data_IF_470517382856
#
_entry.id   IF_470517382856
#
_cell.length_a   1.000
_cell.length_b   1.000
_cell.length_c   1.000
_cell.angle_alpha   90.00
_cell.angle_beta   90.00
_cell.angle_gamma   90.00
#
_symmetry.space_group_name_H-M   'P 1'
#
loop_
_entity.id
_entity.type
_entity.pdbx_description
1 polymer ?
#
# COMPACT_ATOMS: atom_id res chain seq x y z
N UNK A 1 -20.85 -14.21 -38.87
CA UNK A 1 -22.09 -15.13 -37.89
C UNK A 1 -21.27 -16.13 -37.38
N UNK A 2 -20.22 -16.83 -36.10
CA UNK A 2 -20.18 -17.76 -35.64
C UNK A 2 -19.56 -17.29 -34.19
N UNK A 3 -20.24 -16.56 -33.28
CA UNK A 3 -19.40 -15.96 -32.34
C UNK A 3 -20.26 -16.95 -31.07
N UNK A 4 -19.90 -18.20 -30.78
CA UNK A 4 -20.06 -18.80 -30.41
C UNK A 4 -19.11 -20.11 -30.27
N UNK A 5 -18.23 -20.41 -29.24
CA UNK A 5 -17.83 -21.48 -28.87
C UNK A 5 -16.15 -21.40 -28.24
N UNK A 6 -15.13 -20.61 -28.10
CA UNK A 6 -14.28 -20.35 -26.93
C UNK A 6 -14.40 -20.90 -25.81
N UNK A 7 -15.46 -20.89 -25.06
CA UNK A 7 -15.83 -21.84 -24.10
C UNK A 7 -16.15 -23.25 -24.46
N UNK A 8 -16.91 -23.95 -25.51
CA UNK A 8 -17.30 -25.07 -25.62
C UNK A 8 -15.78 -26.04 -26.42
N UNK A 9 -14.99 -25.11 -26.21
CA UNK A 9 -13.98 -26.37 -26.79
C UNK A 9 -13.45 -26.69 -25.59
N UNK A 10 -13.36 -27.97 -25.36
CA UNK A 10 -13.20 -28.96 -23.91
C UNK A 10 -12.12 -28.57 -22.89
N UNK A 11 -11.99 -28.05 -21.62
CA UNK A 11 -11.87 -28.20 -20.29
C UNK A 11 -10.05 -28.68 -20.99
N UNK A 12 -9.80 -29.49 -21.64
CA UNK A 12 -8.58 -30.37 -22.13
C UNK A 12 -7.76 -29.27 -23.25
N UNK A 13 -8.19 -28.49 -23.84
CA UNK A 13 -7.73 -27.71 -25.11
C UNK A 13 -6.70 -26.88 -24.25
N UNK A 14 -7.15 -25.96 -23.89
CA UNK A 14 -6.17 -25.34 -22.81
C UNK A 14 -4.19 -25.69 -22.55
N UNK A 15 -4.25 -27.00 -22.20
CA UNK A 15 -3.02 -27.73 -22.35
C UNK A 15 -2.71 -28.66 -23.15
N UNK A 16 -2.96 -28.56 -24.15
CA UNK A 16 -2.64 -29.22 -25.64
C UNK A 16 -2.62 -28.07 -26.50
N UNK A 17 -2.89 -26.18 -26.82
CA UNK A 17 -2.39 -25.52 -26.79
C UNK A 17 -0.74 -25.14 -27.05
N UNK A 18 0.02 -24.79 -27.53
CA UNK A 18 0.77 -24.55 -27.88
C UNK A 18 1.12 -22.81 -27.46
N UNK A 19 2.04 -23.02 -26.33
CA UNK A 19 2.50 -21.34 -26.22
C UNK A 19 2.11 -19.88 -27.25
N UNK A 20 2.60 -20.52 -28.45
CA UNK A 20 1.98 -19.83 -29.50
C UNK A 20 0.72 -19.83 -29.81
N UNK A 21 -0.23 -20.84 -29.96
CA UNK A 21 -1.49 -20.79 -30.47
C UNK A 21 -2.31 -20.09 -28.95
N UNK A 22 -1.98 -20.48 -28.16
CA UNK A 22 -2.34 -19.50 -26.49
C UNK A 22 -2.78 -18.21 -26.26
N UNK A 23 -1.07 -17.96 -27.18
CA UNK A 23 -1.20 -16.19 -27.45
C UNK A 23 -1.84 -15.56 -28.63
N UNK A 24 -2.43 -16.44 -29.13
CA UNK A 24 -3.19 -15.86 -30.39
C UNK A 24 -4.49 -16.18 -30.30
N UNK A 25 -5.04 -17.39 -29.81
CA UNK A 25 -6.28 -17.30 -29.16
C UNK A 25 -6.97 -16.25 -28.19
N UNK A 26 -5.87 -16.27 -27.12
CA UNK A 26 -6.53 -15.64 -26.02
C UNK A 26 -5.80 -14.02 -25.79
N UNK A 27 -5.11 -13.85 -26.47
CA UNK A 27 -4.63 -11.87 -26.91
C UNK A 27 -4.99 -11.24 -27.65
N UNK A 28 -6.30 -11.37 -28.35
CA UNK A 28 -7.34 -10.61 -29.02
C UNK A 28 -8.53 -10.34 -28.30
N UNK A 29 -9.31 -11.77 -27.89
CA UNK A 29 -9.87 -11.85 -27.13
C UNK A 29 -9.96 -12.23 -26.02
N UNK A 30 -10.34 -11.40 -24.71
CA UNK A 30 -10.70 -12.06 -23.47
C UNK A 30 -11.11 -10.81 -22.25
N UNK A 31 -11.61 -10.10 -22.29
CA UNK A 31 -11.99 -9.32 -20.75
C UNK A 31 -14.05 -9.89 -20.56
N UNK A 32 -14.57 -9.62 -21.72
CA UNK A 32 -16.38 -9.58 -21.42
C UNK A 32 -16.41 -10.90 -22.15
N UNK A 33 -16.04 -11.45 -23.03
CA UNK A 33 -16.75 -13.54 -23.26
C UNK A 33 -16.24 -14.19 -22.41
N UNK A 34 -14.76 -14.37 -22.44
CA UNK A 34 -13.77 -14.95 -21.71
C UNK A 34 -14.56 -14.94 -19.76
N UNK A 35 -15.00 -14.01 -19.43
CA UNK A 35 -15.92 -13.63 -18.06
C UNK A 35 -17.12 -14.50 -18.14
N UNK A 36 -18.05 -14.61 -19.05
CA UNK A 36 -19.28 -14.36 -19.64
C UNK A 36 -19.28 -15.69 -19.24
N UNK A 37 -18.17 -16.42 -20.26
CA UNK A 37 -18.34 -17.71 -20.02
C UNK A 37 -17.72 -19.25 -18.88
N UNK A 38 -16.42 -18.12 -17.86
CA UNK A 38 -16.08 -18.56 -17.03
C UNK A 38 -16.60 -18.47 -15.99
N UNK A 39 -18.03 -17.59 -15.76
CA UNK A 39 -19.12 -17.42 -15.18
C UNK A 39 -20.02 -18.58 -15.09
N UNK A 40 -20.19 -19.15 -16.31
CA UNK A 40 -21.64 -19.95 -16.74
C UNK A 40 -20.60 -21.45 -16.69
N UNK A 41 -19.32 -21.75 -15.87
CA UNK A 41 -18.36 -23.05 -15.96
C UNK A 41 -18.55 -23.69 -14.62
N UNK A 42 -18.54 -24.46 -14.97
CA UNK A 42 -19.13 -25.75 -13.66
C UNK A 42 -17.52 -25.92 -13.01
N UNK A 43 -17.21 -26.16 -11.93
CA UNK A 43 -17.00 -26.72 -10.51
C UNK A 43 -15.81 -27.15 -11.57
N UNK A 44 -15.41 -28.30 -12.11
CA UNK A 44 -14.87 -29.43 -12.42
C UNK A 44 -14.14 -28.65 -14.05
N UNK A 45 -15.18 -27.76 -14.91
CA UNK A 45 -14.44 -26.70 -16.23
C UNK A 45 -13.14 -26.20 -15.31
N UNK A 46 -13.62 -25.26 -14.16
CA UNK A 46 -13.02 -24.23 -13.74
C UNK A 46 -11.51 -24.99 -13.17
N UNK A 47 -11.29 -25.92 -12.66
CA UNK A 47 -10.46 -26.81 -12.30
C UNK A 47 -9.18 -27.18 -13.37
N UNK A 48 -9.97 -27.71 -14.19
CA UNK A 48 -9.18 -28.24 -15.64
C UNK A 48 -8.74 -26.95 -16.38
N UNK A 49 -9.29 -26.00 -16.58
CA UNK A 49 -8.79 -24.20 -16.78
C UNK A 49 -7.39 -24.30 -15.62
N UNK A 50 -7.55 -24.02 -14.59
CA UNK A 50 -6.96 -23.71 -14.01
C UNK A 50 -5.56 -24.36 -14.17
N UNK A 51 -5.41 -25.76 -14.68
CA UNK A 51 -4.59 -26.42 -14.85
C UNK A 51 -3.91 -26.36 -15.77
N UNK A 52 -4.45 -25.77 -16.85
CA UNK A 52 -4.27 -25.67 -18.50
C UNK A 52 -3.30 -24.28 -18.05
N UNK A 53 -3.71 -23.30 -17.50
CA UNK A 53 -3.31 -22.24 -16.74
C UNK A 53 -1.56 -22.31 -16.26
N UNK A 54 -1.80 -23.07 -15.10
CA UNK A 54 -0.29 -23.47 -14.68
C UNK A 54 0.14 -24.22 -15.64
N UNK A 55 0.07 -24.80 -16.08
CA UNK A 55 0.76 -25.41 -17.66
C UNK A 55 1.33 -24.27 -18.91
N UNK A 56 0.70 -23.69 -19.03
CA UNK A 56 0.84 -22.52 -20.05
C UNK A 56 2.12 -21.29 -18.89
N UNK A 57 1.81 -21.58 -17.94
CA UNK A 57 2.52 -20.66 -17.46
C UNK A 57 4.49 -21.32 -17.49
N UNK A 58 4.08 -22.46 -16.85
CA UNK A 58 5.25 -22.96 -16.79
C UNK A 58 5.82 -23.41 -18.27
N UNK A 59 5.55 -23.43 -19.40
CA UNK A 59 6.37 -23.61 -20.62
C UNK A 59 6.65 -22.47 -21.00
N UNK A 60 6.04 -20.74 -20.41
CA UNK A 60 5.96 -20.07 -21.07
C UNK A 60 7.43 -19.40 -20.07
N UNK A 61 7.30 -20.14 -19.04
CA UNK A 61 8.99 -19.71 -18.00
C UNK A 61 9.84 -20.29 -18.37
N UNK A 62 9.86 -21.55 -19.05
CA UNK A 62 10.90 -22.31 -19.90
C UNK A 62 11.19 -21.69 -21.19
N UNK A 63 10.49 -21.75 -21.85
CA UNK A 63 10.73 -20.57 -23.65
C UNK A 63 11.44 -19.33 -22.72
N UNK A 64 11.51 -18.54 -21.81
CA UNK A 64 11.95 -17.43 -21.07
C UNK A 64 13.01 -17.93 -20.45
N UNK A 65 13.54 -18.84 -20.34
CA UNK A 65 14.88 -19.19 -19.29
C UNK A 65 15.45 -19.37 -20.93
N UNK A 66 14.82 -20.08 -21.38
CA UNK A 66 15.95 -20.58 -22.53
C UNK A 66 16.33 -19.53 -23.64
N UNK A 67 15.19 -18.34 -23.95
CA UNK A 67 15.97 -17.60 -24.35
C UNK A 67 16.41 -16.29 -24.03
N UNK A 68 16.42 -16.15 -22.85
CA UNK A 68 17.54 -15.16 -21.64
C UNK A 68 19.35 -16.43 -21.50
N UNK A 69 18.95 -17.38 -21.83
CA UNK A 69 20.31 -18.18 -22.11
C UNK A 69 20.97 -18.11 -23.38
N UNK A 70 20.06 -17.95 -24.45
CA UNK A 70 20.70 -17.85 -25.47
C UNK A 70 21.05 -16.01 -25.75
N UNK A 71 20.46 -15.37 -25.24
CA UNK A 71 20.83 -13.87 -25.30
C UNK A 71 22.18 -13.26 -24.60
N UNK A 72 22.22 -13.89 -23.61
CA UNK A 72 23.76 -14.08 -22.42
C UNK A 72 24.90 -14.68 -23.26
N UNK A 73 24.63 -15.36 -24.31
CA UNK A 73 25.30 -16.13 -25.00
C UNK A 73 26.09 -15.54 -26.06
N UNK A 74 24.86 -14.60 -26.80
CA UNK A 74 25.02 -13.81 -27.54
C UNK A 74 26.11 -12.18 -27.91
N UNK A 75 25.78 -11.97 -26.38
CA UNK A 75 26.18 -10.57 -25.68
C UNK A 75 25.60 -9.37 -25.60
N UNK A 76 25.58 -8.48 -24.96
CA UNK A 76 24.49 -7.50 -24.38
C UNK A 76 24.27 -6.46 -25.77
N UNK A 77 24.18 -6.49 -26.71
CA UNK A 77 23.45 -6.31 -27.96
C UNK A 77 22.03 -7.10 -28.59
N UNK A 78 22.01 -8.17 -27.62
CA UNK A 78 21.33 -8.74 -28.67
C UNK A 78 19.42 -7.82 -28.43
N UNK A 79 18.85 -7.14 -29.41
CA UNK A 79 17.33 -7.25 -29.16
C UNK A 79 16.79 -8.01 -28.59
N UNK A 80 15.65 -8.34 -27.78
CA UNK A 80 14.82 -9.13 -27.44
C UNK A 80 14.14 -9.86 -28.71
N UNK A 81 14.27 -11.01 -28.83
CA UNK A 81 14.11 -12.59 -29.36
C UNK A 81 12.94 -12.59 -29.35
N UNK A 82 11.99 -13.09 -30.72
CA UNK A 82 10.42 -13.15 -30.72
C UNK A 82 10.28 -14.55 -29.78
N UNK A 83 11.02 -15.38 -29.09
CA UNK A 83 10.61 -16.46 -28.32
C UNK A 83 10.56 -15.15 -27.30
N UNK A 84 11.33 -14.24 -26.81
CA UNK A 84 10.73 -13.68 -25.45
C UNK A 84 10.06 -13.15 -25.05
N UNK A 85 9.11 -12.10 -26.29
CA UNK A 85 8.39 -11.46 -26.02
C UNK A 85 6.91 -12.38 -26.45
N UNK A 86 7.07 -13.24 -27.07
CA UNK A 86 6.25 -14.21 -26.66
C UNK A 86 5.98 -15.33 -25.38
N UNK A 87 7.20 -15.05 -24.64
CA UNK A 87 7.01 -15.74 -23.69
C UNK A 87 6.54 -14.76 -22.24
N UNK A 88 6.54 -13.24 -22.46
CA UNK A 88 6.10 -12.34 -21.75
C UNK A 88 4.64 -12.40 -22.26
N UNK A 89 3.86 -12.26 -23.21
CA UNK A 89 2.68 -12.52 -24.02
C UNK A 89 1.76 -13.59 -23.38
N UNK A 90 2.29 -14.76 -23.18
CA UNK A 90 1.76 -15.42 -22.63
C UNK A 90 1.68 -16.05 -21.24
N UNK A 91 2.90 -15.26 -20.44
CA UNK A 91 3.05 -15.01 -19.01
C UNK A 91 1.80 -13.95 -18.14
N UNK A 92 1.72 -12.55 -19.39
CA UNK A 92 0.60 -11.74 -18.77
C UNK A 92 -0.85 -12.19 -19.09
N UNK A 93 -0.88 -13.04 -20.28
CA UNK A 93 -2.14 -14.06 -20.14
C UNK A 93 -2.63 -14.68 -19.36
N UNK A 94 -1.60 -15.81 -18.76
CA UNK A 94 -2.06 -16.65 -17.65
C UNK A 94 -2.39 -15.48 -16.53
N UNK A 95 -1.81 -14.80 -16.03
CA UNK A 95 -2.03 -14.13 -15.13
C UNK A 95 -2.84 -13.25 -14.78
N UNK A 96 -3.67 -12.62 -16.08
CA UNK A 96 -5.06 -12.30 -16.51
C UNK A 96 -5.99 -13.13 -16.28
N UNK A 97 -5.63 -14.43 -17.06
CA UNK A 97 -6.69 -15.18 -16.89
C UNK A 97 -7.34 -15.94 -15.18
N UNK A 98 -5.53 -16.44 -14.68
CA UNK A 98 -5.87 -16.70 -13.32
C UNK A 98 -6.63 -15.83 -12.43
N UNK A 99 -6.40 -14.46 -12.72
CA UNK A 99 -7.01 -13.25 -11.72
C UNK A 99 -9.05 -13.28 -12.56
N UNK A 100 -8.84 -13.82 -13.48
CA UNK A 100 -10.29 -13.92 -14.24
C UNK A 100 -11.49 -14.98 -13.08
N UNK A 101 -10.31 -15.89 -13.26
CA UNK A 101 -11.22 -17.36 -12.16
C UNK A 101 -11.17 -17.09 -10.98
N UNK A 102 -10.22 -16.39 -10.45
CA UNK A 102 -10.27 -15.96 -8.79
C UNK A 102 -11.25 -15.35 -8.90
N UNK A 103 -11.90 -14.61 -9.42
CA UNK A 103 -13.16 -13.22 -8.96
C UNK A 103 -14.23 -14.27 -9.32
N UNK A 104 -14.30 -15.51 -10.11
CA UNK A 104 -15.18 -16.47 -9.81
C UNK A 104 -15.03 -17.58 -8.88
N UNK A 105 -14.44 -17.90 -8.62
CA UNK A 105 -14.14 -19.11 -8.11
C UNK A 105 -14.11 -18.79 -6.25
N UNK A 106 -13.19 -17.10 -5.90
CA UNK A 106 -13.32 -16.87 -4.78
C UNK A 106 -12.25 -17.67 -3.83
N UNK A 107 -13.11 -17.55 -2.37
CA UNK A 107 -12.41 -18.26 -1.35
C UNK A 107 -12.26 -20.18 -1.97
N UNK A 108 -12.98 -20.45 -2.86
CA UNK A 108 -13.21 -22.09 -3.10
C UNK A 108 -12.15 -21.98 -4.03
N UNK A 109 -10.96 -21.54 -4.52
CA UNK A 109 -10.06 -21.55 -5.48
C UNK A 109 -9.97 -23.06 -5.58
N UNK A 110 -9.30 -23.42 -6.95
CA UNK A 110 -9.01 -25.10 -7.00
C UNK A 110 -7.17 -25.01 -7.02
N UNK A 111 -6.81 -26.12 -6.14
CA UNK A 111 -5.22 -26.30 -6.11
C UNK A 111 -4.24 -25.64 -7.23
N UNK A 112 -4.40 -25.65 -8.24
CA UNK A 112 -3.72 -25.86 -9.61
C UNK A 112 -3.65 -24.26 -9.94
N UNK A 113 -4.58 -23.62 -9.49
CA UNK A 113 -4.54 -22.14 -9.90
C UNK A 113 -3.81 -21.65 -8.55
N UNK A 114 -3.76 -21.92 -7.32
CA UNK A 114 -2.95 -21.44 -6.13
C UNK A 114 -1.51 -21.40 -6.60
N UNK A 115 -1.17 -23.08 -7.13
CA UNK A 115 -0.11 -23.47 -7.88
C UNK A 115 1.10 -22.47 -8.78
N UNK A 116 -0.46 -22.21 -10.30
CA UNK A 116 0.11 -21.10 -10.82
C UNK A 116 0.16 -19.58 -9.93
N UNK A 117 -0.34 -19.54 -9.63
CA UNK A 117 -0.11 -17.81 -8.44
C UNK A 117 1.39 -18.04 -8.41
N UNK A 118 1.24 -19.03 -7.31
CA UNK A 118 3.03 -19.23 -6.58
C UNK A 118 3.99 -19.12 -7.85
N UNK A 119 3.50 -19.86 -9.05
CA UNK A 119 4.79 -19.57 -9.30
C UNK A 119 4.90 -18.47 -10.63
N UNK A 120 3.66 -17.84 -10.50
CA UNK A 120 3.65 -16.44 -11.29
C UNK A 120 4.81 -15.38 -10.38
N UNK A 121 4.05 -15.62 -9.16
CA UNK A 121 4.42 -14.46 -8.34
C UNK A 121 6.14 -14.63 -8.08
N UNK A 122 6.86 -15.82 -8.15
CA UNK A 122 8.06 -16.64 -7.82
C UNK A 122 9.26 -15.98 -8.46
N UNK A 123 8.42 -16.01 -9.64
CA UNK A 123 9.45 -16.18 -11.37
C UNK A 123 9.12 -15.18 -12.18
N UNK A 124 7.97 -14.41 -12.13
CA UNK A 124 7.73 -13.37 -13.23
C UNK A 124 7.51 -12.47 -12.39
N UNK A 125 7.83 -12.08 -11.04
CA UNK A 125 7.36 -10.52 -10.21
C UNK A 125 8.57 -9.60 -10.34
N UNK A 126 9.87 -9.79 -10.07
CA UNK A 126 10.89 -9.45 -9.35
C UNK A 126 11.91 -9.96 -10.77
N UNK A 127 11.75 -10.79 -10.91
CA UNK A 127 12.92 -11.04 -12.52
C UNK A 127 12.24 -10.53 -13.30
N UNK A 128 11.40 -9.86 -13.65
CA UNK A 128 11.08 -9.66 -15.18
C UNK A 128 11.06 -8.25 -14.96
N UNK A 129 12.04 -7.41 -14.65
CA UNK A 129 12.57 -6.17 -14.89
C UNK A 129 11.98 -5.27 -16.57
N UNK A 130 12.18 -6.58 -17.19
CA UNK A 130 12.08 -6.03 -18.82
C UNK A 130 10.44 -5.83 -19.41
N UNK A 131 9.57 -6.40 -18.70
CA UNK A 131 8.26 -6.12 -18.64
C UNK A 131 7.48 -5.87 -17.49
N UNK A 132 7.18 -4.45 -17.62
CA UNK A 132 6.09 -3.92 -16.98
C UNK A 132 4.68 -4.72 -16.69
N UNK A 133 4.75 -4.61 -18.11
CA UNK A 133 3.02 -5.04 -18.09
C UNK A 133 3.01 -6.77 -17.86
N UNK A 134 3.74 -7.85 -17.33
CA UNK A 134 3.89 -8.62 -17.01
C UNK A 134 3.61 -8.65 -15.04
N UNK A 135 4.43 -8.13 -14.58
CA UNK A 135 4.90 -7.84 -13.36
C UNK A 135 3.59 -6.89 -12.72
N UNK A 136 2.85 -6.14 -13.71
CA UNK A 136 1.50 -5.55 -13.26
C UNK A 136 -0.20 -6.54 -13.23
N UNK A 137 0.42 -7.58 -13.91
CA UNK A 137 -0.84 -8.29 -14.23
C UNK A 137 -0.85 -9.35 -12.81
N UNK A 138 0.76 -9.80 -12.68
CA UNK A 138 0.84 -10.75 -11.44
C UNK A 138 0.49 -10.14 -10.07
N UNK A 139 1.21 -8.59 -9.61
CA UNK A 139 0.85 -8.08 -9.16
C UNK A 139 -0.59 -7.74 -8.94
N UNK A 140 -1.65 -7.89 -9.74
CA UNK A 140 -3.36 -7.56 -9.52
C UNK A 140 -3.74 -8.71 -9.18
N UNK A 141 -2.94 -9.88 -9.75
CA UNK A 141 -3.50 -11.14 -9.13
C UNK A 141 -3.32 -11.47 -7.79
N UNK A 142 -2.08 -10.99 -7.37
CA UNK A 142 -1.36 -11.69 -5.89
C UNK A 142 -2.58 -10.29 -4.81
N UNK A 143 -2.77 -9.15 -5.50
CA UNK A 143 -3.72 -8.61 -4.76
C UNK A 143 -5.14 -9.16 -4.59
N UNK A 144 -5.46 -9.08 -5.49
CA UNK A 144 -7.01 -10.03 -5.56
C UNK A 144 -6.90 -11.45 -4.38
N UNK A 145 -5.86 -12.02 -4.84
CA UNK A 145 -6.06 -13.00 -4.20
C UNK A 145 -5.74 -13.02 -2.28
N UNK A 146 -5.55 -11.78 -1.94
CA UNK A 146 -4.95 -11.19 -0.31
C UNK A 146 -6.36 -10.71 -0.25
N UNK A 147 -7.27 -10.18 -1.22
CA UNK A 147 -8.65 -9.86 -0.85
C UNK A 147 -9.62 -10.65 -0.70
N UNK A 148 -9.86 -11.79 -1.26
CA UNK A 148 -10.35 -12.79 -1.11
C UNK A 148 -10.07 -13.84 -0.03
N UNK A 149 -8.73 -13.54 -0.09
CA UNK A 149 -8.59 -14.62 1.77
C UNK A 149 -8.38 -16.09 0.70
N UNK A 150 -7.74 -15.85 -0.08
CA UNK A 150 -7.17 -17.27 -0.99
C UNK A 150 -6.23 -18.34 0.19
N UNK A 151 -6.24 -19.72 0.00
CA UNK A 151 -5.17 -20.85 0.48
C UNK A 151 -3.84 -19.94 0.10
N UNK A 152 -3.22 -20.07 1.31
CA UNK A 152 -1.99 -19.84 1.54
C UNK A 152 -1.33 -18.44 1.12
N UNK A 153 -1.85 -17.47 1.28
CA UNK A 153 -2.12 -15.89 0.70
C UNK A 153 -0.86 -15.32 1.28
N UNK A 154 -0.41 -15.86 2.02
CA UNK A 154 0.95 -15.56 3.05
C UNK A 154 1.97 -15.61 2.14
N UNK A 155 2.28 -16.77 1.48
CA UNK A 155 3.67 -16.80 0.65
C UNK A 155 3.67 -16.22 -0.67
N UNK A 156 2.30 -15.31 -1.64
CA UNK A 156 2.47 -14.29 -1.74
C UNK A 156 2.70 -13.27 -1.88
N UNK A 157 3.21 -12.76 -0.39
CA UNK A 157 3.25 -11.31 0.09
C UNK A 157 5.09 -11.00 0.29
N UNK A 158 5.88 -11.88 0.47
CA UNK A 158 7.41 -11.79 0.36
C UNK A 158 7.29 -10.59 -1.12
N UNK A 159 7.31 -10.91 -2.01
CA UNK A 159 7.68 -10.14 -3.03
C UNK A 159 6.50 -9.02 -3.81
N UNK A 160 5.36 -9.20 -3.39
CA UNK A 160 4.36 -8.13 -3.67
C UNK A 160 4.57 -6.92 -3.34
N UNK A 161 4.65 -7.05 -1.83
CA UNK A 161 4.63 -5.63 -1.16
C UNK A 161 5.72 -4.79 -1.55
N UNK A 162 7.17 -5.40 -1.42
CA UNK A 162 8.35 -4.50 -1.82
C UNK A 162 7.94 -3.95 -3.35
N UNK A 163 7.86 -5.02 -4.21
CA UNK A 163 7.10 -4.89 -5.79
C UNK A 163 6.40 -3.72 -6.04
N UNK A 164 5.01 -3.67 -4.68
CA UNK A 164 4.62 -2.56 -5.15
C UNK A 164 4.67 -1.07 -4.73
N UNK A 165 5.53 -1.49 -3.22
CA UNK A 165 6.18 0.30 -3.31
C UNK A 165 6.74 0.67 -3.69
N UNK A 166 7.84 -0.06 -4.23
CA UNK A 166 8.87 0.09 -5.16
C UNK A 166 8.16 0.66 -6.52
N UNK A 167 7.45 0.23 -7.28
CA UNK A 167 6.66 0.25 -8.70
C UNK A 167 5.93 1.98 -8.28
N UNK A 168 5.00 1.69 -7.39
CA UNK A 168 4.30 3.29 -6.87
C UNK A 168 5.38 4.26 -7.24
N UNK A 169 6.81 3.92 -6.41
CA UNK A 169 7.50 5.14 -6.31
C UNK A 169 8.16 5.68 -7.56
N UNK A 170 8.44 4.68 -8.03
CA UNK A 170 9.33 5.39 -9.60
C UNK A 170 8.13 5.71 -10.49
N UNK A 171 6.63 5.12 -10.68
CA UNK A 171 5.74 6.14 -11.28
C UNK A 171 5.37 7.63 -10.66
N UNK A 172 5.59 7.68 -9.09
CA UNK A 172 5.58 8.62 -8.96
C UNK A 172 6.54 9.88 -9.26
N UNK A 173 7.41 8.88 -9.47
CA UNK A 173 8.69 10.63 -10.11
C UNK A 173 8.69 10.38 -11.64
N UNK A 174 7.74 9.40 -12.90
CA UNK A 174 7.56 9.57 -13.90
C UNK A 174 6.02 10.62 -14.39
N UNK A 175 5.33 10.15 -13.40
CA UNK A 175 4.34 10.66 -14.12
C UNK A 175 3.74 11.98 -13.17
N UNK A 176 4.07 13.15 -13.72
CA UNK A 176 4.06 14.76 -13.42
C UNK A 176 2.76 14.94 -13.88
N UNK A 177 1.67 14.42 -13.82
CA UNK A 177 0.85 14.87 -13.83
C UNK A 177 -0.36 14.32 -12.75
N UNK A 178 0.11 13.31 -12.55
CA UNK A 178 -0.33 12.18 -10.70
C UNK A 178 -1.50 12.16 -11.20
N UNK A 179 -1.96 11.29 -11.90
CA UNK A 179 -3.25 11.01 -12.50
C UNK A 179 -3.45 9.69 -12.70
N UNK A 180 -2.36 8.91 -13.14
CA UNK A 180 -2.39 7.43 -13.60
C UNK A 180 -1.98 6.44 -12.23
N UNK A 181 -1.39 7.00 -11.46
CA UNK A 181 -0.70 6.26 -10.51
C UNK A 181 -1.71 5.68 -9.34
N UNK A 182 -2.21 4.53 -9.06
CA UNK A 182 -3.36 4.42 -7.96
C UNK A 182 -2.34 3.59 -7.17
N UNK A 183 -2.33 4.00 -5.45
CA UNK A 183 -1.81 3.54 -4.43
C UNK A 183 -2.82 3.02 -3.62
N UNK A 184 -3.60 2.57 -4.13
CA UNK A 184 -5.11 1.89 -3.65
C UNK A 184 -4.33 0.52 -3.79
N UNK A 185 -3.71 -0.63 -4.49
CA UNK A 185 -3.34 -1.40 -3.89
C UNK A 185 -2.09 -1.98 -2.70
N UNK A 186 -1.57 -1.07 -2.54
CA UNK A 186 -0.92 -0.77 -1.46
C UNK A 186 -1.67 -0.61 0.13
N UNK A 187 -3.03 -0.29 -0.08
CA UNK A 187 -3.88 -0.37 0.95
C UNK A 187 -4.49 -1.17 1.11
N UNK A 188 -4.55 -1.70 -0.32
CA UNK A 188 -5.73 -2.96 0.41
C UNK A 188 -5.13 -4.09 0.80
N UNK A 189 -3.77 -4.32 0.63
CA UNK A 189 -3.20 -5.18 1.17
C UNK A 189 -1.76 -4.59 2.51
N UNK A 190 -2.22 -3.58 2.79
CA UNK A 190 -1.58 -3.49 4.14
C UNK A 190 -1.97 -3.88 5.38
N UNK A 191 -3.00 -5.03 5.45
CA UNK A 191 -2.86 -6.07 6.97
C UNK A 191 -1.85 -7.20 6.87
N UNK A 192 -1.25 -6.83 5.56
CA UNK A 192 -0.34 -7.95 5.57
C UNK A 192 1.12 -7.60 6.14
N UNK A 193 1.59 -6.38 6.28
CA UNK A 193 2.45 -5.53 6.94
C UNK A 193 2.26 -6.37 8.11
N UNK A 194 0.96 -6.42 9.10
CA UNK A 194 1.02 -6.81 10.19
C UNK A 194 1.79 -8.41 10.83
N UNK A 195 1.98 -9.02 9.35
CA UNK A 195 2.72 -10.69 9.53
C UNK A 195 4.08 -10.35 9.35
N UNK A 196 4.53 -9.41 9.28
CA UNK A 196 6.14 -9.29 9.52
C UNK A 196 6.73 -8.99 10.53
N UNK A 197 7.92 -9.67 10.93
CA UNK A 197 8.69 -9.61 12.14
C UNK A 197 9.43 -8.23 12.39
N UNK A 198 8.95 -6.76 12.94
CA UNK A 198 9.65 -5.88 12.42
C UNK A 198 10.95 -5.54 13.92
N UNK A 199 11.13 -6.90 14.55
CA UNK A 199 12.54 -7.08 15.66
C UNK A 199 13.78 -7.59 14.84
N UNK A 200 13.82 -8.17 13.80
CA UNK A 200 14.23 -9.03 12.70
C UNK A 200 15.16 -7.68 11.80
N UNK A 201 16.26 -8.15 11.51
CA UNK A 201 17.30 -7.54 11.06
C UNK A 201 16.65 -7.39 9.28
N UNK A 202 16.27 -8.18 8.73
CA UNK A 202 16.15 -8.36 7.57
C UNK A 202 15.03 -7.81 6.78
N UNK A 203 13.88 -6.96 7.85
CA UNK A 203 13.19 -6.24 7.91
C UNK A 203 13.20 -4.90 7.60
N UNK A 204 14.90 -4.60 7.38
CA UNK A 204 15.22 -3.03 7.16
C UNK A 204 15.15 -2.67 5.56
N UNK A 205 15.30 -3.26 4.73
CA UNK A 205 14.99 -3.02 3.52
C UNK A 205 13.44 -2.86 3.30
N UNK A 206 12.43 -3.60 3.88
CA UNK A 206 11.04 -3.02 3.74
C UNK A 206 10.89 -1.58 4.64
N UNK A 207 11.63 -1.40 5.92
CA UNK A 207 11.17 -0.34 6.84
C UNK A 207 11.85 0.80 5.81
N UNK A 208 13.14 0.55 4.97
CA UNK A 208 13.22 1.63 3.71
C UNK A 208 12.47 2.29 3.12
N UNK A 209 11.81 1.01 2.49
CA UNK A 209 10.49 1.36 1.50
C UNK A 209 9.08 2.28 1.92
N UNK A 210 9.20 1.81 2.96
CA UNK A 210 7.85 1.99 3.52
C UNK A 210 8.10 3.87 4.28
N UNK A 211 9.21 4.17 4.94
CA UNK A 211 9.78 5.62 4.97
C UNK A 211 9.98 6.22 3.49
N UNK A 212 10.48 5.62 2.57
CA UNK A 212 10.53 6.20 1.25
C UNK A 212 8.77 6.45 0.90
N UNK A 213 7.98 5.74 0.72
CA UNK A 213 6.67 5.97 0.44
C UNK A 213 6.19 7.09 1.38
N UNK A 214 6.27 7.02 2.93
CA UNK A 214 6.32 8.52 3.76
C UNK A 214 6.81 9.45 3.18
N UNK A 215 8.01 9.95 2.25
CA UNK A 215 8.25 11.17 1.68
C UNK A 215 7.65 11.16 0.29
N UNK A 216 6.91 10.20 -0.33
CA UNK A 216 6.17 10.39 -1.84
C UNK A 216 5.02 11.14 -1.75
N UNK A 217 5.13 12.32 -2.49
CA UNK A 217 4.22 12.94 -3.19
C UNK A 217 2.63 12.15 -3.42
N UNK A 218 2.97 11.24 -3.92
CA UNK A 218 1.92 10.39 -4.37
C UNK A 218 0.92 9.69 -2.87
N UNK A 219 1.96 9.41 -1.99
CA UNK A 219 1.20 9.08 -0.71
C UNK A 219 0.57 9.66 -0.03
N UNK A 220 1.10 11.02 -0.31
CA UNK A 220 0.47 11.76 0.57
C UNK A 220 -0.47 12.96 0.13
N UNK A 221 -0.45 13.34 -1.08
CA UNK A 221 -1.69 13.37 -2.18
C UNK A 221 -3.38 12.70 -2.00
N UNK A 222 -2.81 11.07 -1.87
CA UNK A 222 -3.77 10.56 -2.37
C UNK A 222 -4.61 10.32 -1.43
N UNK A 223 -5.71 10.56 -0.52
CA UNK A 223 -6.38 9.80 0.56
C UNK A 223 -6.29 8.66 0.79
N UNK A 224 -6.32 7.64 -0.12
CA UNK A 224 -5.48 6.13 0.25
C UNK A 224 -4.65 5.98 0.55
N UNK A 225 -3.55 6.74 -0.20
CA UNK A 225 -2.17 7.08 0.82
C UNK A 225 -1.87 7.19 1.60
N UNK A 226 -2.71 8.28 2.25
CA UNK A 226 -2.53 8.61 3.70
C UNK A 226 -3.19 7.55 4.96
N UNK A 227 -4.34 6.95 4.30
CA UNK A 227 -4.80 5.79 5.17
C UNK A 227 -3.37 5.07 4.94
N UNK A 228 -2.79 4.77 3.91
CA UNK A 228 -1.75 3.68 4.03
C UNK A 228 -0.91 4.27 5.28
N UNK A 229 -0.69 5.51 4.92
CA UNK A 229 0.68 5.79 6.05
C UNK A 229 0.45 5.89 7.42
N UNK A 230 -1.09 6.09 7.59
CA UNK A 230 -1.77 6.17 8.98
C UNK A 230 -1.66 4.55 9.78
N UNK A 231 -1.85 3.36 8.67
CA UNK A 231 -1.47 1.89 9.22
C UNK A 231 -0.35 1.71 9.52
N UNK A 232 0.94 2.09 8.35
CA UNK A 232 2.24 1.87 8.95
C UNK A 232 2.51 2.63 9.91
N UNK A 233 1.68 3.47 10.86
CA UNK A 233 2.08 4.23 12.25
C UNK A 233 1.43 2.85 13.38
N UNK A 234 0.61 2.34 12.90
CA UNK A 234 0.12 1.31 13.76
C UNK A 234 0.85 -0.32 14.17
N UNK A 235 2.11 -0.50 13.09
CA UNK A 235 2.70 -1.75 12.57
C UNK A 235 3.98 -1.89 14.09
N UNK A 236 4.76 -1.18 14.41
CA UNK A 236 6.20 -0.90 15.66
C UNK A 236 6.03 0.29 15.58
N UNK A 237 6.08 0.35 17.79
CA UNK A 237 6.59 1.64 18.19
C UNK A 237 8.27 2.49 17.71
N UNK A 238 9.11 1.39 16.70
CA UNK A 238 10.26 1.73 16.46
C UNK A 238 10.17 2.65 15.03
N UNK A 239 9.36 1.97 13.85
CA UNK A 239 8.84 2.74 12.53
C UNK A 239 7.79 4.02 12.93
N UNK A 240 6.98 4.00 13.67
CA UNK A 240 6.48 5.35 14.52
C UNK A 240 7.27 6.60 14.52
N UNK A 241 9.02 6.28 15.46
CA UNK A 241 9.74 7.10 15.44
C UNK A 241 10.87 7.51 14.48
N UNK A 242 10.76 6.81 13.76
CA UNK A 242 11.66 7.07 12.31
C UNK A 242 10.88 7.96 11.16
N UNK A 243 9.29 7.46 11.26
CA UNK A 243 8.02 8.26 10.17
C UNK A 243 8.16 9.74 10.99
N UNK A 244 8.40 9.40 12.42
CA UNK A 244 8.07 10.58 12.87
C UNK A 244 9.09 11.53 12.40
N UNK A 245 10.87 11.62 12.07
CA UNK A 245 11.73 12.48 11.61
C UNK A 245 11.40 12.56 10.08
N UNK A 246 10.83 11.81 9.28
CA UNK A 246 10.75 11.95 7.83
C UNK A 246 9.69 13.24 8.07
N UNK A 247 8.32 13.50 8.77
CA UNK A 247 7.24 14.16 8.88
C UNK A 247 7.84 15.82 9.66
N UNK A 248 8.85 15.55 10.69
CA UNK A 248 9.27 16.47 10.82
C UNK A 248 10.30 17.40 9.90
N UNK A 249 11.05 16.66 9.22
CA UNK A 249 12.15 17.37 8.27
C UNK A 249 11.22 17.78 6.92
N UNK A 250 9.78 17.10 6.43
CA UNK A 250 8.67 17.61 5.63
C UNK A 250 7.88 18.74 6.43
N UNK A 251 7.86 19.40 7.52
CA UNK A 251 6.87 20.42 8.24
C UNK A 251 7.96 21.37 8.22
N UNK A 252 9.79 21.67 8.13
CA UNK A 252 10.46 22.71 7.82
C UNK A 252 10.59 23.51 6.57
N UNK A 253 9.91 22.29 5.46
CA UNK A 253 9.79 23.03 3.85
C UNK A 253 8.78 22.93 3.14
N UNK A 254 7.97 21.95 4.12
CA UNK A 254 6.38 21.31 3.25
C UNK A 254 5.69 22.67 2.93
N UNK A 255 4.73 23.14 2.04
CA UNK A 255 4.06 23.77 2.00
C UNK A 255 2.01 23.30 2.27
N UNK A 256 1.42 24.06 2.56
CA UNK A 256 0.69 24.07 3.26
C UNK A 256 -0.35 22.78 3.12
N UNK A 257 -0.64 22.17 2.03
CA UNK A 257 -1.09 20.85 1.69
C UNK A 257 -0.48 20.07 2.20
N UNK A 258 0.82 19.75 2.19
CA UNK A 258 1.67 18.72 2.69
C UNK A 258 1.19 18.49 4.47
N UNK A 259 1.67 20.29 4.83
CA UNK A 259 1.08 20.20 6.95
C UNK A 259 -0.19 19.39 6.54
N UNK A 260 -1.20 19.88 6.09
CA UNK A 260 -2.26 19.33 6.57
C UNK A 260 -2.58 17.59 5.76
N UNK A 261 -1.61 17.14 5.03
CA UNK A 261 -1.50 15.24 4.18
C UNK A 261 -1.51 14.88 6.05
N UNK A 262 0.42 15.99 6.60
CA UNK A 262 0.67 15.17 7.44
C UNK A 262 -0.11 15.06 8.81
N UNK A 263 -1.07 16.02 9.76
CA UNK A 263 -1.93 16.03 10.45
C UNK A 263 -3.07 15.52 10.54
N UNK A 264 -3.32 14.98 8.70
CA UNK A 264 -4.78 14.05 8.93
C UNK A 264 -4.50 12.53 9.20
N UNK A 265 -2.50 12.32 8.85
CA UNK A 265 -2.02 11.16 9.04
C UNK A 265 -1.88 10.28 10.34
N UNK A 266 -1.59 11.94 11.06
CA UNK A 266 -1.04 11.61 12.51
C UNK A 266 -2.37 11.20 13.41
N UNK A 267 -3.27 12.09 12.82
CA UNK A 267 -4.70 12.08 14.35
C UNK A 267 -5.66 10.82 13.01
N UNK A 268 -5.08 9.73 11.70
CA UNK A 268 -5.63 8.75 11.64
C UNK A 268 -5.16 7.80 12.63
N UNK A 269 -3.38 7.83 12.16
CA UNK A 269 -2.88 6.64 12.55
C UNK A 269 -2.76 6.55 14.36
N UNK A 270 -3.05 7.53 14.92
CA UNK A 270 -3.47 7.77 16.46
C UNK A 270 -4.86 7.46 16.95
N UNK A 271 -5.97 7.60 16.18
CA UNK A 271 -7.12 6.75 16.26
C UNK A 271 -7.18 5.14 16.03
N UNK A 272 -6.14 4.65 15.00
CA UNK A 272 -5.88 3.07 14.36
C UNK A 272 -5.12 2.39 15.60
N UNK A 273 -4.19 3.20 16.63
CA UNK A 273 -3.29 2.70 16.92
C UNK A 273 -3.82 2.04 18.35
N UNK A 274 -2.89 1.31 18.88
CA UNK A 274 -3.20 0.97 20.02
C UNK A 274 -1.45 0.82 21.15
N UNK A 275 -1.98 0.56 22.31
CA UNK A 275 -0.60 -0.12 22.55
C UNK A 275 0.10 0.96 23.13
N UNK A 276 1.72 -0.35 22.62
CA UNK A 276 3.13 0.87 22.46
C UNK A 276 2.99 1.74 21.38
N UNK A 277 2.36 1.75 20.25
CA UNK A 277 2.69 2.40 18.87
C UNK A 277 1.61 3.34 19.06
N UNK A 278 0.41 3.48 19.67
CA UNK A 278 -0.65 4.94 20.57
C UNK A 278 0.84 6.14 21.32
N UNK A 279 1.03 5.19 22.06
CA UNK A 279 2.20 5.70 23.23
C UNK A 279 3.35 6.57 22.49
N UNK A 280 3.34 6.13 21.39
CA UNK A 280 5.01 6.28 20.19
C UNK A 280 4.72 7.97 19.68
N UNK A 281 3.32 7.40 18.88
CA UNK A 281 2.40 8.34 17.78
C UNK A 281 2.27 9.94 19.04
N UNK A 282 1.99 9.54 20.41
CA UNK A 282 1.63 10.62 21.23
C UNK A 282 2.86 11.14 21.64
N UNK A 283 3.78 10.40 22.29
CA UNK A 283 5.00 11.12 22.71
C UNK A 283 5.89 11.62 21.43
N UNK A 284 6.10 10.91 20.16
CA UNK A 284 6.90 11.60 18.82
C UNK A 284 6.60 12.72 17.85
N UNK A 285 5.23 12.52 17.65
CA UNK A 285 4.19 13.17 17.09
C UNK A 285 3.50 14.04 17.54
N UNK A 286 3.07 13.60 18.09
CA UNK A 286 1.62 15.12 19.08
C UNK A 286 2.51 16.13 19.97
N UNK A 287 2.97 15.31 21.14
CA UNK A 287 3.90 16.15 21.73
C UNK A 287 5.40 16.36 21.46
N UNK A 288 5.34 15.95 20.37
CA UNK A 288 6.81 16.24 19.61
C UNK A 288 6.65 17.67 19.01
N UNK A 289 5.46 17.71 17.77
CA UNK A 289 5.04 18.64 17.12
C UNK A 289 4.71 19.68 17.88
N UNK A 290 3.98 19.63 18.95
CA UNK A 290 4.23 21.05 20.10
C UNK A 290 5.18 20.98 20.80
N UNK A 291 5.76 20.46 21.39
CA UNK A 291 7.62 21.39 21.82
C UNK A 291 7.65 21.57 21.11
N UNK A 292 8.00 20.94 19.78
CA UNK A 292 8.53 22.14 18.39
C UNK A 292 8.07 22.98 18.21
N UNK A 293 6.70 23.12 18.15
CA UNK A 293 6.06 24.12 18.21
C UNK A 293 6.18 25.63 19.19
N UNK A 294 6.66 25.43 20.27
CA UNK A 294 7.04 25.94 21.67
C UNK A 294 8.14 26.66 21.48
N UNK A 295 9.26 26.03 20.84
CA UNK A 295 10.95 26.60 20.66
C UNK A 295 11.15 26.73 19.28
N UNK A 296 9.56 26.79 18.18
CA UNK A 296 10.36 27.36 16.86
C UNK A 296 10.82 28.71 16.65
N UNK A 297 11.76 29.01 16.12
CA UNK A 297 12.87 29.76 15.75
C UNK A 297 12.50 30.80 15.38
N UNK A 298 11.29 30.79 13.94
CA UNK A 298 10.80 31.11 13.28
C UNK A 298 9.39 31.55 13.62
N UNK A 299 8.49 32.54 13.14
CA UNK A 299 7.02 32.63 13.19
C UNK A 299 6.44 31.97 11.91
N UNK A 300 7.23 31.67 10.96
CA UNK A 300 6.89 30.74 10.07
C UNK A 300 6.96 29.13 10.41
N UNK A 301 7.97 28.56 10.59
CA UNK A 301 8.01 27.25 11.41
C UNK A 301 7.14 27.20 12.66
N UNK A 302 6.53 27.98 13.59
CA UNK A 302 5.23 28.26 14.87
C UNK A 302 4.17 27.67 13.68
N UNK A 303 3.72 28.65 12.89
CA UNK A 303 2.64 28.26 11.85
C UNK A 303 2.37 27.22 11.05
N UNK A 304 3.52 26.48 10.22
CA UNK A 304 3.61 25.68 9.79
C UNK A 304 3.32 24.29 10.70
N UNK A 305 3.90 24.67 12.03
CA UNK A 305 3.70 23.18 12.76
C UNK A 305 1.89 23.66 13.58
N UNK A 306 1.84 24.30 14.02
CA UNK A 306 -0.15 24.54 13.98
C UNK A 306 -0.62 24.25 12.89
N UNK A 307 -0.17 24.32 11.57
CA UNK A 307 -1.20 23.95 10.61
C UNK A 307 -1.20 21.99 10.52
N UNK A 308 -0.06 21.64 11.16
CA UNK A 308 -0.08 19.98 10.85
C UNK A 308 -0.90 19.99 12.40
N UNK A 309 -1.00 20.12 13.80
CA UNK A 309 -1.28 20.44 14.92
C UNK A 309 -3.17 20.37 14.68
N UNK A 310 -3.47 21.29 13.73
CA UNK A 310 -4.60 21.60 13.19
C UNK A 310 -5.77 20.50 13.13
N UNK A 311 -5.33 19.62 12.57
CA UNK A 311 -6.46 18.53 12.42
C UNK A 311 -6.65 17.72 13.74
N UNK A 312 -5.81 17.66 14.47
CA UNK A 312 -6.10 17.09 15.92
C UNK A 312 -6.91 18.07 16.91
N UNK A 313 -6.84 19.50 16.74
CA UNK A 313 -7.25 20.15 17.59
C UNK A 313 -8.90 20.86 17.08
N UNK A 314 -8.91 20.45 15.93
CA UNK A 314 -10.75 20.66 14.79
C UNK A 314 -11.14 19.31 15.04
N UNK A 315 -10.78 17.97 15.25
CA UNK A 315 -11.31 16.80 15.85
C UNK A 315 -11.83 16.82 17.09
N UNK A 316 -11.28 17.56 18.04
CA UNK A 316 -11.59 17.96 19.48
C UNK A 316 -12.35 18.65 19.21
N UNK A 317 -12.63 20.07 18.37
CA UNK A 317 -13.48 21.18 18.90
C UNK A 317 -15.03 20.55 18.30
N UNK A 318 -14.88 19.78 17.31
CA UNK A 318 -16.03 19.16 16.32
C UNK A 318 -16.60 17.87 17.50
N UNK A 319 -15.93 17.55 18.43
CA UNK A 319 -16.28 16.12 19.34
C UNK A 319 -16.83 15.02 18.57
N UNK A 320 -17.58 14.24 18.94
CA UNK A 320 -17.87 12.98 18.05
C UNK A 320 -18.44 12.99 16.77
N UNK A 321 -18.99 14.00 16.76
CA UNK A 321 -19.38 14.42 15.18
C UNK A 321 -18.29 14.61 14.25
N UNK A 322 -16.87 15.49 14.76
CA UNK A 322 -15.84 15.30 13.59
C UNK A 322 -14.85 14.62 14.06
N UNK A 323 -15.30 12.85 15.22
CA UNK A 323 -14.64 11.89 15.32
C UNK A 323 -13.50 12.07 16.62
N UNK A 324 -13.68 13.78 16.81
CA UNK A 324 -12.96 13.26 18.45
C UNK A 324 -13.81 13.23 19.41
N UNK A 325 -12.71 11.96 20.00
CA UNK A 325 -13.29 11.52 21.35
C UNK A 325 -12.60 11.95 22.84
N UNK A 326 -13.32 11.95 23.84
CA UNK A 326 -13.21 11.92 24.82
C UNK A 326 -11.47 11.42 25.18
N UNK A 327 -11.34 10.64 24.66
CA UNK A 327 -9.85 9.72 24.93
C UNK A 327 -8.94 11.05 24.23
N UNK A 328 -9.24 11.92 22.65
CA UNK A 328 -8.30 12.82 22.38
C UNK A 328 -8.45 13.98 23.19
N UNK A 329 -9.13 13.94 24.15
CA UNK A 329 -9.51 15.48 25.25
C UNK A 329 -8.28 15.18 26.53
N UNK A 330 -8.33 13.65 26.73
CA UNK A 330 -7.67 12.97 28.21
C UNK A 330 -6.08 13.01 27.27
N UNK A 331 -5.88 12.54 26.17
CA UNK A 331 -4.57 12.75 24.99
C UNK A 331 -3.99 13.84 25.16
N UNK A 332 -4.94 15.16 24.65
CA UNK A 332 -4.57 16.01 24.37
C UNK A 332 -3.99 16.96 26.12
N UNK A 333 -4.80 16.67 27.19
CA UNK A 333 -4.64 17.43 28.35
C UNK A 333 -3.14 16.89 28.76
N UNK A 334 -2.83 15.43 29.05
CA UNK A 334 -1.56 14.73 29.49
C UNK A 334 -0.38 15.14 28.61
N UNK A 335 -0.97 15.13 27.40
CA UNK A 335 0.39 15.72 26.78
C UNK A 335 1.06 17.21 26.88
N UNK A 336 0.05 18.08 26.58
CA UNK A 336 0.47 19.17 26.53
C UNK A 336 0.57 20.49 27.39
N UNK A 337 -0.11 20.13 29.14
CA UNK A 337 -0.18 20.32 30.49
C UNK A 337 0.93 20.61 31.15
N UNK A 338 1.44 19.83 31.08
CA UNK A 338 2.91 19.75 31.50
C UNK A 338 4.09 20.94 30.50
N UNK A 339 3.93 21.21 29.31
CA UNK A 339 4.90 21.89 28.31
C UNK A 339 4.26 23.37 27.94
N UNK A 340 2.77 23.48 28.15
CA UNK A 340 2.72 25.08 27.56
C UNK A 340 2.59 25.77 28.76
N UNK A 341 2.04 25.00 29.59
CA UNK A 341 2.11 25.86 31.37
C UNK A 341 3.48 26.81 31.54
N UNK A 342 4.47 25.72 31.35
CA UNK A 342 5.79 25.43 31.38
C UNK A 342 6.08 27.01 30.54
N UNK A 343 5.49 26.63 28.71
CA UNK A 343 6.41 27.55 27.95
C UNK A 343 5.47 29.24 28.30
N UNK A 344 3.94 29.10 28.63
CA UNK A 344 3.14 30.25 28.87
C UNK A 344 4.20 31.24 30.06
N UNK A 345 4.70 30.98 30.89
CA UNK A 345 5.73 31.42 32.02
C UNK A 345 7.20 31.72 31.31
N UNK A 346 7.67 31.12 30.40
CA UNK A 346 8.67 31.53 30.03
C UNK A 346 9.62 32.72 30.18
N UNK A 347 10.68 33.10 30.13
CA UNK A 347 11.40 34.18 29.96
C UNK A 347 11.23 34.67 29.03
N UNK A 348 11.80 34.08 27.85
CA UNK A 348 11.45 34.84 26.57
C UNK A 348 10.51 34.51 25.61
N UNK A 349 9.76 35.93 25.50
CA UNK A 349 8.58 36.49 24.90
C UNK A 349 7.96 35.67 23.63
N UNK A 350 9.03 35.20 22.76
CA UNK A 350 8.71 34.37 21.40
C UNK A 350 8.15 32.75 22.05
N UNK A 351 8.76 32.39 22.89
CA UNK A 351 8.07 31.52 23.51
C UNK A 351 6.64 31.26 24.21
N UNK A 352 7.02 32.57 24.91
CA UNK A 352 5.53 32.71 25.24
C UNK A 352 4.20 32.70 24.29
N UNK A 353 4.86 33.56 23.41
CA UNK A 353 3.84 33.92 22.44
C UNK A 353 3.71 33.10 20.97
N UNK A 354 3.92 31.73 21.36
CA UNK A 354 3.94 30.46 20.66
C UNK A 354 3.51 29.67 21.58
N UNK A 355 3.43 30.16 22.69
CA UNK A 355 2.56 29.57 23.77
C UNK A 355 1.28 29.53 23.84
N UNK A 356 0.93 30.88 24.01
CA UNK A 356 -0.31 31.41 23.40
C UNK A 356 -0.94 30.98 22.25
N UNK A 357 -0.23 31.40 21.15
CA UNK A 357 -1.18 30.74 20.15
C UNK A 357 -1.26 29.07 20.38
N UNK A 358 -0.63 28.52 20.73
CA UNK A 358 -1.21 26.95 20.12
C UNK A 358 -1.97 26.24 21.70
N UNK A 359 -2.04 27.89 22.46
CA UNK A 359 -3.19 27.54 23.87
C UNK A 359 -4.71 28.18 22.74
N UNK A 360 -4.23 29.02 21.83
CA UNK A 360 -5.76 29.51 21.97
C UNK A 360 -6.18 28.60 20.38
N UNK A 361 -5.58 27.81 19.78
CA UNK A 361 -6.00 26.91 19.06
C UNK A 361 -6.47 25.37 19.74
N UNK A 362 -5.90 25.15 20.42
CA UNK A 362 -6.56 23.86 21.34
C UNK A 362 -7.25 23.98 22.42
N UNK A 363 -7.87 25.29 23.15
CA UNK A 363 -9.01 25.59 23.93
C UNK A 363 -10.50 25.48 23.80
N UNK A 364 -11.17 24.85 24.74
CA UNK A 364 -10.65 24.60 26.87
C UNK A 364 -9.68 23.31 26.28
N UNK A 365 -8.38 23.18 27.12
CA UNK A 365 -8.09 22.50 27.41
C UNK A 365 -8.38 21.47 28.78
N UNK A 366 -8.67 21.03 28.67
CA UNK A 366 -9.95 20.19 29.60
C UNK A 366 -10.63 18.90 29.12
N UNK A 367 -11.23 17.97 30.21
CA UNK A 367 -11.80 16.66 29.84
C UNK A 367 -13.00 17.14 29.89
N UNK A 368 -13.53 16.94 29.01
CA UNK A 368 -15.41 16.95 28.90
C UNK A 368 -16.00 15.31 29.90
N UNK A 369 -16.63 16.06 31.02
CA UNK A 369 -17.26 15.42 32.49
C UNK A 369 -18.28 14.15 31.97
N UNK A 370 -18.74 14.33 30.20
CA UNK A 370 -19.66 13.25 29.84
C UNK A 370 -19.00 12.22 28.66
N UNK A 371 -17.78 12.42 28.52
CA UNK A 371 -17.12 11.55 27.76
C UNK A 371 -16.22 10.57 27.99
N UNK A 372 -16.38 10.01 28.97
CA UNK A 372 -15.36 9.57 30.22
C UNK A 372 -15.79 7.60 29.90
N UNK A 373 -17.19 7.64 29.84
CA UNK A 373 -17.66 6.39 29.64
C UNK A 373 -17.48 5.69 28.14
N UNK A 374 -16.96 6.24 27.31
CA UNK A 374 -15.99 5.55 26.17
C UNK A 374 -15.00 5.13 26.32
N UNK A 375 -14.37 4.34 27.01
CA UNK A 375 -12.98 3.78 27.14
C UNK A 375 -12.54 2.92 26.00
N UNK A 376 -11.11 3.07 24.91
CA UNK A 376 -11.14 2.43 23.97
C UNK A 376 -10.90 1.05 24.83
N UNK A 377 -11.45 0.11 24.40
CA UNK A 377 -11.26 -1.42 24.90
C UNK A 377 -10.69 -1.87 23.76
#
# INVERSE_FOLDING_TARGET
MNGSSLINTDSEGLKELDTQAFVKAYGKHAALEVKEGLQAATRAKLAAVSEGIRHQAEEALQLLQTALAEAEAQGEDADPTQSMSLAFDALRLAALLAYEVLAVTRESAPAALAEAAQLLHTHALLAMELCPAVQDAVARLCCAWWAVGGPDKEELLSQTLPFLLVDRRIRALTDTKGRACSVKPCLDMRHALGLLDFEDESIDDMKRLLLQAAKSSLFLRRPEGRRFLAHVLTLHPSLVAEVASVMRNMVVTGKQWLLEAVGEIILRGWREATGPCSAAIEATLIQGFAKACLHASSKGLASSILVVLHQLHEAKRLGPAGGGSGALDSALVRLYEPVLFRALSAANAAVRRNALLLLLDVFPLVVRAGQLAAGRR
#
